data_IF_505580685112
#
_entry.id   IF_505580685112
#
_cell.length_a   1.000
_cell.length_b   1.000
_cell.length_c   1.000
_cell.angle_alpha   90.00
_cell.angle_beta   90.00
_cell.angle_gamma   90.00
#
_symmetry.space_group_name_H-M   'P 1'
#
loop_
_entity.id
_entity.type
_entity.pdbx_description
1 polymer ?
#
# COMPACT_ATOMS: atom_id res chain seq x y z
N UNK A 1 -12.26 7.60 -10.48
CA UNK A 1 -11.12 8.23 -9.59
C UNK A 1 -10.62 7.27 -9.33
N UNK A 2 -8.90 7.48 -9.47
CA UNK A 2 -8.30 6.15 -9.14
C UNK A 2 -7.87 6.18 -7.55
N UNK A 3 -7.98 5.10 -7.05
CA UNK A 3 -7.89 4.52 -5.60
C UNK A 3 -6.71 5.29 -4.96
N UNK A 4 -6.68 6.00 -3.81
CA UNK A 4 -5.05 6.36 -3.02
C UNK A 4 -4.64 4.91 -3.06
N UNK A 5 -3.12 4.66 -2.46
CA UNK A 5 -2.42 3.46 -2.04
C UNK A 5 -3.26 3.16 -0.57
N UNK A 6 -3.37 4.57 0.05
CA UNK A 6 -4.17 3.73 1.19
C UNK A 6 -5.52 3.02 1.25
N UNK A 7 -6.00 3.45 0.07
CA UNK A 7 -7.49 2.99 -0.16
C UNK A 7 -7.30 1.71 -0.58
N UNK A 8 -6.12 1.60 -1.51
CA UNK A 8 -5.71 0.00 -2.16
C UNK A 8 -5.48 -1.09 -0.86
N UNK A 9 -4.70 -0.19 0.00
CA UNK A 9 -4.05 -0.90 1.09
C UNK A 9 -4.69 -1.85 2.36
N UNK A 10 -6.71 -1.01 2.24
CA UNK A 10 -7.13 -1.41 2.80
C UNK A 10 -8.41 -2.60 2.45
N UNK A 11 -7.93 -2.92 0.94
CA UNK A 11 -8.66 -3.39 0.67
C UNK A 11 -7.62 -5.17 0.84
N UNK A 12 -6.52 -5.08 1.24
CA UNK A 12 -5.49 -6.29 2.03
C UNK A 12 -5.87 -6.44 3.39
N UNK A 13 -6.41 -5.95 3.86
CA UNK A 13 -6.67 -6.20 5.52
C UNK A 13 -7.66 -7.70 5.27
N UNK A 14 -6.98 -8.47 5.56
CA UNK A 14 -7.26 -10.26 6.18
C UNK A 14 -7.45 -10.22 7.27
N UNK A 15 -8.16 -10.60 8.43
CA UNK A 15 -7.94 -10.63 10.05
C UNK A 15 -7.25 -12.26 9.76
N UNK A 16 -7.93 -13.56 8.60
CA UNK A 16 -7.08 -14.54 8.86
C UNK A 16 -5.87 -14.84 7.87
N UNK A 17 -5.37 -13.42 7.40
CA UNK A 17 -4.02 -13.98 6.73
C UNK A 17 -3.21 -13.05 7.55
N UNK A 18 -1.52 -13.86 7.72
CA UNK A 18 -0.69 -13.27 8.28
C UNK A 18 0.19 -13.07 7.34
N UNK A 19 0.46 -12.89 5.79
CA UNK A 19 1.22 -12.27 4.98
C UNK A 19 1.83 -10.79 5.48
N UNK A 20 3.06 -10.66 5.27
CA UNK A 20 3.74 -9.57 5.64
C UNK A 20 2.38 -8.13 4.97
N UNK A 21 2.40 -8.67 3.86
CA UNK A 21 1.02 -7.55 3.14
C UNK A 21 0.09 -7.97 4.17
N UNK A 22 -0.62 -8.45 4.69
CA UNK A 22 -2.06 -8.16 5.44
C UNK A 22 -1.59 -7.48 6.97
N UNK A 23 -0.44 -8.06 7.07
CA UNK A 23 0.49 -7.08 8.70
C UNK A 23 0.60 -5.76 8.24
N UNK A 24 1.26 -5.47 6.81
CA UNK A 24 1.37 -3.70 6.76
C UNK A 24 -0.09 -3.14 6.04
N UNK A 25 -0.73 -4.03 5.88
CA UNK A 25 -1.96 -3.08 6.29
C UNK A 25 -3.31 -3.04 6.87
N UNK A 26 -2.52 -3.83 8.05
CA UNK A 26 -3.20 -3.71 9.54
C UNK A 26 -2.62 -2.74 10.22
N UNK A 27 -1.10 -2.54 10.01
CA UNK A 27 -0.67 -1.40 11.12
C UNK A 27 -0.45 -0.32 10.15
N UNK A 28 -0.34 0.36 8.68
CA UNK A 28 -0.92 1.20 8.02
C UNK A 28 -2.76 2.05 8.65
N UNK A 29 -3.74 1.09 8.63
CA UNK A 29 -4.92 1.98 9.13
C UNK A 29 -4.58 1.74 10.71
N UNK A 30 -3.66 1.21 11.88
CA UNK A 30 -3.20 1.54 13.03
C UNK A 30 -2.66 3.18 13.06
N UNK A 31 -1.58 3.28 11.63
CA UNK A 31 -1.54 4.43 11.53
C UNK A 31 -1.95 5.72 11.72
N UNK A 32 -2.11 6.60 12.86
CA UNK A 32 -2.93 8.02 12.44
C UNK A 32 -2.78 9.03 11.22
N UNK A 33 -1.28 8.77 11.33
CA UNK A 33 -0.36 9.73 10.23
C UNK A 33 -0.35 9.39 9.02
N UNK A 34 -0.64 7.91 9.00
CA UNK A 34 -0.43 7.56 7.42
C UNK A 34 -0.86 8.57 5.92
N UNK A 35 -0.10 9.04 5.23
CA UNK A 35 -0.68 9.87 4.26
C UNK A 35 -1.75 9.18 2.96
N UNK A 36 -3.24 9.13 4.12
CA UNK A 36 -4.20 8.63 3.08
C UNK A 36 -4.43 8.99 1.71
N UNK A 37 -3.44 10.27 1.14
CA UNK A 37 -4.38 10.51 0.35
C UNK A 37 -3.45 10.73 -0.83
N UNK A 38 -1.84 10.09 -0.16
CA UNK A 38 -0.97 9.97 -1.40
C UNK A 38 -1.19 8.90 -2.32
N UNK A 39 -0.46 9.21 -3.06
CA UNK A 39 -0.48 8.04 -4.58
C UNK A 39 1.18 8.19 -4.98
N UNK A 40 2.23 9.02 -4.92
CA UNK A 40 3.52 9.11 -5.18
C UNK A 40 4.59 7.96 -4.19
N UNK A 41 4.94 7.26 -4.94
CA UNK A 41 5.91 6.37 -4.08
C UNK A 41 6.97 6.49 -3.69
N UNK A 42 7.76 7.66 -4.07
CA UNK A 42 8.84 8.38 -3.48
C UNK A 42 7.84 9.29 -1.64
N UNK A 43 6.81 9.89 -1.58
CA UNK A 43 6.39 10.59 -0.80
C UNK A 43 6.12 9.38 -0.15
N UNK A 44 5.76 8.24 -0.35
CA UNK A 44 5.03 6.99 0.57
C UNK A 44 6.32 6.45 0.99
N UNK A 45 7.49 6.59 0.43
CA UNK A 45 8.89 5.33 0.40
C UNK A 45 9.62 6.63 1.81
N UNK A 46 9.37 7.51 1.64
CA UNK A 46 10.08 8.74 2.28
C UNK A 46 9.53 8.99 3.75
N UNK A 47 8.04 8.76 3.83
CA UNK A 47 6.95 8.49 5.01
C UNK A 47 7.30 6.82 5.60
N UNK A 48 7.38 6.11 4.99
CA UNK A 48 7.69 4.82 5.53
C UNK A 48 9.10 5.01 6.43
N UNK A 49 10.32 5.23 5.35
CA UNK A 49 11.20 5.32 5.98
C UNK A 49 11.25 6.08 7.60
N UNK A 50 11.00 7.39 7.81
CA UNK A 50 10.86 7.59 8.96
C UNK A 50 9.79 7.22 9.83
N UNK A 51 8.68 6.63 9.59
CA UNK A 51 7.38 6.40 10.41
C UNK A 51 7.14 4.90 10.34
N UNK A 52 7.42 4.58 8.93
CA UNK A 52 6.72 2.89 8.86
C UNK A 52 7.71 1.86 9.66
N UNK A 53 8.50 2.23 11.13
CA UNK A 53 8.55 1.34 11.73
C UNK A 53 8.13 -0.53 12.00
N UNK A 54 6.83 -0.44 11.44
CA UNK A 54 6.28 -1.62 11.85
C UNK A 54 5.62 -2.28 10.31
N UNK A 55 7.20 -2.09 9.05
CA UNK A 55 7.13 -2.99 8.47
C UNK A 55 8.26 -3.55 8.53
N UNK A 56 8.42 -5.00 8.37
CA UNK A 56 9.66 -5.80 8.70
C UNK A 56 10.98 -5.39 7.71
N UNK A 57 10.99 -4.91 6.27
CA UNK A 57 11.61 -4.68 5.48
C UNK A 57 10.73 -3.17 4.33
N UNK A 58 11.80 -2.33 3.61
CA UNK A 58 10.97 -1.40 2.51
C UNK A 58 10.60 -2.44 1.28
N UNK A 59 11.24 -4.05 1.13
CA UNK A 59 10.55 -4.95 0.32
C UNK A 59 9.16 -5.34 0.09
N UNK A 60 8.86 -5.46 1.35
CA UNK A 60 6.88 -5.24 1.63
C UNK A 60 6.46 -4.43 0.90
N UNK A 61 6.90 -3.03 1.36
CA UNK A 61 6.47 -1.85 0.32
C UNK A 61 6.47 -1.88 -0.78
N UNK A 62 7.48 -2.31 -1.23
CA UNK A 62 7.94 -2.32 -2.80
C UNK A 62 7.05 -3.50 -3.50
N UNK A 63 6.82 -4.61 -2.83
CA UNK A 63 6.25 -5.38 -3.31
C UNK A 63 4.18 -5.06 -3.50
N UNK A 64 3.44 -4.02 -2.40
CA UNK A 64 2.48 -3.94 -2.38
C UNK A 64 2.42 -2.92 -3.23
N UNK A 65 3.57 -1.49 -3.42
CA UNK A 65 3.13 -0.49 -4.46
C UNK A 65 2.99 -0.73 -5.69
N UNK A 66 3.65 -2.43 -6.64
CA UNK A 66 3.75 -2.66 -7.46
C UNK A 66 2.70 -3.12 -7.98
N UNK A 67 1.91 -3.90 -6.70
CA UNK A 67 0.50 -4.94 -6.99
C UNK A 67 -0.29 -3.36 -6.94
N UNK A 68 -0.30 -2.36 -6.14
CA UNK A 68 -1.20 -1.26 -6.34
C UNK A 68 -1.45 -0.86 -7.68
N UNK A 69 0.03 -0.31 -8.52
CA UNK A 69 -0.05 0.11 -10.10
C UNK A 69 -0.61 -1.02 -10.61
N UNK A 70 -0.44 -2.09 -10.49
CA UNK A 70 -0.78 -3.21 -11.34
C UNK A 70 -2.26 -3.25 -11.15
N UNK A 71 -3.10 -3.09 -10.23
CA UNK A 71 -4.54 -2.68 -9.91
C UNK A 71 -4.98 -1.47 -10.20
N UNK A 72 -4.38 -0.51 -11.06
CA UNK A 72 -4.65 0.84 -11.46
C UNK A 72 -4.62 0.95 -12.95
N UNK A 73 -3.69 0.14 -13.16
CA UNK A 73 -3.81 -0.24 -14.84
C UNK A 73 -4.41 -1.34 -15.33
N UNK A 74 -5.23 -1.83 -14.66
CA UNK A 74 -5.80 -3.57 -15.41
C UNK A 74 -7.29 -2.25 -15.29
N UNK A 75 -7.72 -1.06 -15.08
CA UNK A 75 -9.11 -0.50 -15.76
C UNK A 75 -8.78 -0.23 -16.84
N UNK A 76 -7.96 0.00 -17.85
CA UNK A 76 -7.73 1.05 -18.75
C UNK A 76 -7.17 -0.18 -20.56
N UNK A 77 -6.26 -1.60 -20.50
CA UNK A 77 -6.32 -1.85 -21.22
C UNK A 77 -6.88 -3.13 -21.80
N UNK A 78 -7.93 -2.82 -22.44
CA UNK A 78 -8.86 -3.70 -23.77
C UNK A 78 -8.43 -2.53 -24.99
N UNK A 79 -7.07 -2.80 -24.95
CA UNK A 79 -6.08 -2.32 -26.65
C UNK A 79 -5.80 -3.60 -27.52
N UNK A 80 -6.66 -4.02 -28.35
CA UNK A 80 -6.34 -5.16 -29.34
C UNK A 80 -6.02 -6.81 -29.54
#
# INVERSE_FOLDING_TARGET
>A
MHRTFYEYLMTLRNPNDHSEIAEFAKNAFLDQSFPKQEKDYHRLSDYLELNGNYLPSMAVFDETYRAYEASESTGGDSYQ
#
